data_IF_305406426340
#
_entry.id   IF_305406426340
#
_cell.length_a   1.000
_cell.length_b   1.000
_cell.length_c   1.000
_cell.angle_alpha   90.00
_cell.angle_beta   90.00
_cell.angle_gamma   90.00
#
_symmetry.space_group_name_H-M   'P 1'
#
loop_
_entity.id
_entity.type
_entity.pdbx_description
1 polymer ?
#
# COMPACT_ATOMS: atom_id res chain seq x y z
N UNK A 1 31.74 -8.54 20.65
CA UNK A 1 31.02 -9.82 19.59
C UNK A 1 29.78 -8.57 18.93
N UNK A 2 29.98 -9.48 17.55
CA UNK A 2 29.21 -9.09 16.57
C UNK A 2 27.60 -8.81 16.63
N UNK A 3 26.86 -7.97 16.98
CA UNK A 3 25.46 -8.27 17.50
C UNK A 3 25.01 -8.77 15.84
N UNK A 4 24.40 -10.02 16.30
CA UNK A 4 23.60 -10.81 14.98
C UNK A 4 22.62 -9.70 14.56
N UNK A 5 22.83 -9.52 13.08
CA UNK A 5 21.67 -8.42 12.62
C UNK A 5 20.65 -9.02 12.31
N UNK A 6 19.34 -8.67 12.95
CA UNK A 6 17.63 -9.39 13.00
C UNK A 6 17.41 -8.42 12.55
N UNK A 7 16.43 -9.12 11.08
CA UNK A 7 15.51 -8.18 10.31
C UNK A 7 14.19 -8.27 11.40
N UNK A 8 13.25 -7.14 11.26
CA UNK A 8 11.88 -6.91 11.46
C UNK A 8 11.24 -7.67 10.27
N UNK A 9 9.99 -8.40 10.98
CA UNK A 9 8.98 -9.24 10.49
C UNK A 9 8.22 -7.85 9.53
N UNK A 10 8.65 -7.46 8.08
CA UNK A 10 7.87 -6.01 7.45
C UNK A 10 7.68 -6.60 6.22
N UNK A 11 6.44 -6.80 5.83
CA UNK A 11 5.36 -7.23 4.58
C UNK A 11 4.97 -6.00 3.66
N UNK A 12 5.37 -6.43 2.47
CA UNK A 12 4.67 -5.43 1.65
C UNK A 12 3.54 -6.15 0.75
N UNK A 13 2.77 -6.05 -0.26
CA UNK A 13 1.62 -6.57 -0.88
C UNK A 13 1.83 -7.67 -1.40
N UNK A 14 3.46 -8.23 -2.03
CA UNK A 14 3.52 -9.56 -2.38
C UNK A 14 3.04 -10.16 -0.97
N UNK A 15 3.82 -10.01 -0.17
CA UNK A 15 4.18 -11.19 1.42
C UNK A 15 2.52 -11.25 1.54
N UNK A 16 1.84 -10.16 1.98
CA UNK A 16 0.48 -9.52 2.57
C UNK A 16 -0.10 -10.48 1.51
N UNK A 17 -0.37 -10.67 0.31
CA UNK A 17 -0.93 -11.66 -0.88
C UNK A 17 -0.98 -12.86 -0.52
N UNK A 18 0.60 -13.30 -0.49
CA UNK A 18 0.77 -14.82 -0.17
C UNK A 18 0.08 -15.20 1.70
N UNK A 19 0.63 -14.38 2.72
CA UNK A 19 0.01 -14.96 3.95
C UNK A 19 -1.11 -14.95 3.63
N UNK A 20 -2.39 -14.70 3.03
CA UNK A 20 -4.12 -14.54 2.73
C UNK A 20 -4.31 -15.82 1.77
N UNK A 21 -3.51 -15.99 1.20
CA UNK A 21 -3.54 -16.96 -0.33
C UNK A 21 -4.46 -16.07 -1.19
N UNK A 22 -4.11 -14.71 -1.27
CA UNK A 22 -5.20 -14.28 -2.10
C UNK A 22 -4.25 -13.39 -3.32
N UNK A 23 -4.70 -13.07 -4.52
CA UNK A 23 -3.40 -11.95 -5.84
C UNK A 23 -3.13 -10.80 -4.71
N UNK A 24 -2.01 -10.55 -5.55
CA UNK A 24 -1.23 -9.20 -5.22
C UNK A 24 -2.19 -7.65 -5.15
N UNK A 25 -3.20 -7.85 -5.77
CA UNK A 25 -3.86 -7.00 -6.39
C UNK A 25 -5.74 -6.82 -5.15
N UNK A 26 -5.25 -7.83 -4.45
CA UNK A 26 -6.35 -8.04 -3.57
C UNK A 26 -6.29 -6.95 -2.44
N UNK A 27 -4.74 -7.34 -2.01
CA UNK A 27 -3.96 -6.61 -1.06
C UNK A 27 -4.27 -4.97 -1.55
N UNK A 28 -4.07 -4.24 -2.90
CA UNK A 28 -3.37 -3.02 -2.64
C UNK A 28 -5.00 -2.64 -2.62
N UNK A 29 -6.32 -3.42 -3.16
CA UNK A 29 -7.29 -2.81 -3.17
C UNK A 29 -8.11 -3.19 -1.32
N UNK A 30 -7.42 -3.71 -0.76
CA UNK A 30 -7.40 -3.55 1.19
C UNK A 30 -7.31 -2.48 1.55
N UNK A 31 -6.03 -2.21 1.20
CA UNK A 31 -5.81 -0.88 1.48
C UNK A 31 -6.39 0.67 0.97
N UNK A 32 -6.97 0.60 -0.23
CA UNK A 32 -8.00 1.26 -0.81
C UNK A 32 -8.91 1.79 -0.07
N UNK A 33 -9.43 0.24 0.27
CA UNK A 33 -11.13 0.11 0.89
C UNK A 33 -10.80 0.25 2.62
N UNK A 34 -9.56 0.78 3.14
CA UNK A 34 -9.62 0.91 4.47
C UNK A 34 -9.39 -0.17 5.39
N UNK A 35 -9.37 -1.95 4.78
CA UNK A 35 -9.07 -3.12 5.14
C UNK A 35 -7.47 -3.20 5.87
N UNK A 36 -6.92 -2.97 4.91
CA UNK A 36 -5.61 -2.85 5.41
C UNK A 36 -6.03 -1.32 6.08
N UNK A 37 -5.04 -0.95 7.10
CA UNK A 37 -4.55 0.22 7.36
C UNK A 37 -3.34 1.21 6.76
N UNK A 38 -3.45 2.26 6.93
CA UNK A 38 -2.18 3.21 6.41
C UNK A 38 -0.84 2.10 6.97
N UNK A 39 0.25 2.15 6.36
CA UNK A 39 1.39 1.69 6.42
C UNK A 39 2.10 2.34 7.52
N UNK A 40 2.66 1.03 8.61
CA UNK A 40 3.71 1.62 9.54
C UNK A 40 5.17 2.10 9.39
N UNK A 41 5.66 2.04 7.92
CA UNK A 41 6.66 2.33 7.79
C UNK A 41 6.67 2.62 6.15
N UNK A 42 7.33 4.18 5.05
CA UNK A 42 7.18 4.07 4.07
C UNK A 42 9.11 4.03 3.75
N UNK A 43 9.59 3.40 2.68
CA UNK A 43 10.88 2.94 2.90
C UNK A 43 10.79 3.00 1.20
N UNK A 44 12.03 4.16 0.69
CA UNK A 44 12.13 4.21 -0.84
C UNK A 44 10.90 4.78 -1.63
N UNK A 45 9.82 4.89 -0.41
CA UNK A 45 8.26 5.55 -0.95
C UNK A 45 7.47 3.67 -1.14
N UNK A 46 7.71 2.65 -0.99
CA UNK A 46 7.07 1.61 -0.81
C UNK A 46 6.60 1.66 0.15
N UNK A 47 5.13 0.81 0.39
CA UNK A 47 4.36 0.63 1.66
C UNK A 47 4.71 -0.16 2.60
N UNK A 48 5.15 -0.42 3.57
CA UNK A 48 5.18 -1.95 4.64
C UNK A 48 4.12 -1.62 6.00
N UNK A 49 4.15 -2.69 6.51
CA UNK A 49 3.30 -2.83 7.31
C UNK A 49 4.50 -4.29 8.42
N UNK A 50 3.76 -4.12 9.72
CA UNK A 50 4.52 -4.89 10.56
C UNK A 50 3.27 -6.10 10.43
N UNK A 51 4.28 -7.19 10.77
CA UNK A 51 3.47 -8.59 11.32
C UNK A 51 2.38 -8.70 11.81
N UNK A 52 2.29 -8.04 13.31
CA UNK A 52 0.79 -7.72 13.84
C UNK A 52 -0.40 -6.94 13.33
N UNK A 53 -0.08 -5.48 12.71
CA UNK A 53 -0.69 -4.74 12.07
C UNK A 53 -1.43 -5.58 10.81
N UNK A 54 -0.30 -6.09 10.32
CA UNK A 54 -1.46 -7.53 8.89
C UNK A 54 -1.90 -8.90 9.87
N UNK A 55 -1.92 -8.96 10.53
CA UNK A 55 -2.76 -10.41 11.22
C UNK A 55 -3.96 -9.85 11.91
N UNK A 56 -3.90 -8.61 12.11
CA UNK A 56 -4.89 -7.59 12.90
C UNK A 56 -6.32 -7.56 11.78
N UNK A 57 -6.03 -7.94 10.74
CA UNK A 57 -7.01 -7.23 9.57
C UNK A 57 -7.62 -9.06 9.44
N UNK A 58 -7.21 -9.73 10.07
CA UNK A 58 -8.22 -11.30 9.97
C UNK A 58 -9.49 -11.19 10.62
N UNK A 59 -10.24 -12.33 9.98
CA UNK A 59 -11.43 -12.54 9.68
C UNK A 59 -11.67 -13.90 9.90
N UNK A 60 -12.07 -14.14 11.42
CA UNK A 60 -12.39 -16.15 11.05
C UNK A 60 -13.58 -16.54 9.71
N UNK A 61 -13.20 -17.46 9.20
CA UNK A 61 -13.73 -18.05 8.21
C UNK A 61 -14.07 -16.94 7.07
N UNK A 62 -13.15 -15.72 6.46
CA UNK A 62 -13.57 -14.78 5.87
C UNK A 62 -12.31 -14.52 4.92
N UNK A 63 -11.02 -13.80 5.99
CA UNK A 63 -10.22 -13.72 5.94
C UNK A 63 -8.95 -14.16 7.24
N UNK A 64 -8.47 -15.48 6.55
CA UNK A 64 -7.47 -15.83 7.53
C UNK A 64 -6.01 -15.67 7.10
N UNK A 65 -5.13 -15.90 8.04
CA UNK A 65 -3.72 -15.89 7.80
C UNK A 65 -3.59 -17.83 7.40
N UNK A 66 -2.61 -17.72 6.55
CA UNK A 66 -2.31 -19.29 6.20
C UNK A 66 -1.30 -19.36 7.05
N UNK A 67 -1.36 -20.67 7.91
CA UNK A 67 -0.28 -20.65 9.00
C UNK A 67 1.36 -21.48 8.55
N UNK A 68 0.90 -22.12 7.47
CA UNK A 68 2.19 -22.31 6.74
C UNK A 68 3.20 -21.30 6.04
N UNK A 69 2.37 -20.49 5.11
CA UNK A 69 2.68 -19.53 4.57
C UNK A 69 3.53 -18.64 5.79
N UNK A 70 2.61 -18.42 6.37
CA UNK A 70 3.21 -17.45 7.86
C UNK A 70 4.82 -18.09 8.27
N UNK A 71 4.78 -19.48 8.40
CA UNK A 71 6.01 -20.45 8.72
C UNK A 71 7.40 -20.09 7.91
N UNK A 72 6.47 -20.44 6.91
CA UNK A 72 7.62 -20.44 5.34
C UNK A 72 8.49 -18.86 5.34
N UNK A 73 7.41 -17.71 5.12
CA UNK A 73 8.11 -16.52 5.53
C UNK A 73 9.29 -16.14 6.47
N UNK A 74 8.61 -16.09 7.51
CA UNK A 74 9.40 -15.98 9.39
C UNK A 74 10.39 -16.80 8.90
N UNK A 75 10.92 -18.31 8.26
CA UNK A 75 12.21 -18.64 7.93
C UNK A 75 13.08 -17.97 7.14
N UNK A 76 12.57 -17.20 5.97
CA UNK A 76 13.25 -15.97 5.16
C UNK A 76 14.05 -15.51 5.88
N UNK A 77 14.15 -14.87 7.19
CA UNK A 77 14.99 -13.92 7.84
C UNK A 77 15.52 -14.63 8.95
N UNK A 78 16.97 -15.13 9.04
CA UNK A 78 17.35 -15.33 10.02
C UNK A 78 17.81 -15.05 11.33
N UNK A 79 17.47 -15.29 12.41
CA UNK A 79 16.91 -14.16 13.52
C UNK A 79 15.86 -13.25 13.31
N UNK A 80 15.15 -12.69 12.14
CA UNK A 80 13.82 -12.40 12.33
C UNK A 80 12.90 -12.13 13.61
N UNK A 81 12.51 -10.80 13.69
CA UNK A 81 11.70 -10.61 15.02
C UNK A 81 10.20 -9.99 14.85
N UNK A 82 9.73 -10.00 15.52
CA UNK A 82 8.12 -9.27 15.79
C UNK A 82 8.57 -7.86 16.18
N UNK A 83 7.76 -6.82 15.78
CA UNK A 83 7.99 -5.18 15.93
C UNK A 83 6.53 -5.03 16.43
N UNK A 84 6.27 -4.69 17.23
CA UNK A 84 4.34 -4.42 17.31
C UNK A 84 4.04 -2.76 17.76
N UNK A 85 5.32 -1.89 17.87
CA UNK A 85 5.11 -0.78 17.82
C UNK A 85 5.93 0.25 16.28
N UNK A 86 5.02 0.52 15.46
CA UNK A 86 6.14 1.24 14.47
C UNK A 86 7.43 2.31 14.51
N UNK A 87 7.06 2.58 15.86
CA UNK A 87 8.45 3.82 16.70
C UNK A 87 9.48 2.56 17.20
N UNK A 88 9.25 1.47 17.40
CA UNK A 88 10.16 0.64 17.96
C UNK A 88 11.03 -0.07 16.86
N UNK A 89 10.53 0.55 15.65
CA UNK A 89 11.17 -0.01 14.11
C UNK A 89 12.40 0.54 14.22
N UNK A 90 14.00 0.03 13.23
CA UNK A 90 14.90 -0.19 12.99
C UNK A 90 14.83 0.87 12.34
N UNK A 91 16.17 1.69 12.11
CA UNK A 91 16.12 2.70 10.89
C UNK A 91 16.70 1.49 9.74
N UNK A 92 15.47 1.13 8.66
CA UNK A 92 15.42 0.47 7.54
C UNK A 92 15.41 1.64 6.72
N UNK A 93 16.15 1.30 5.72
CA UNK A 93 16.27 1.99 4.31
C UNK A 93 16.32 1.13 3.04
N UNK A 94 15.84 1.57 2.09
CA UNK A 94 15.41 1.65 0.59
C UNK A 94 16.81 1.61 -0.61
N UNK A 95 17.27 1.58 -1.31
CA UNK A 95 18.15 1.46 -2.63
C UNK A 95 18.46 3.14 -3.36
N UNK A 96 16.91 4.36 -2.76
CA UNK A 96 17.07 5.13 -2.73
C UNK A 96 17.57 6.24 -1.94
N UNK A 97 17.76 5.68 -0.42
CA UNK A 97 18.12 6.56 0.21
C UNK A 97 19.95 6.44 0.50
N UNK A 98 20.32 5.23 0.11
CA UNK A 98 21.84 5.08 0.23
C UNK A 98 22.36 6.41 -0.69
N UNK A 99 22.18 6.58 -1.33
CA UNK A 99 22.93 7.65 -2.06
C UNK A 99 23.18 8.81 -1.78
N UNK A 100 22.15 9.34 -0.22
CA UNK A 100 22.03 10.83 0.34
C UNK A 100 23.00 10.22 1.00
N UNK A 101 23.49 8.69 2.13
CA UNK A 101 24.53 8.60 2.93
C UNK A 101 25.97 9.11 2.51
N UNK A 102 26.19 8.73 1.18
CA UNK A 102 27.71 8.87 0.15
C UNK A 102 27.62 10.05 -0.41
N UNK A 103 26.36 10.95 -0.62
CA UNK A 103 26.68 12.08 -1.86
C UNK A 103 26.85 11.82 -2.76
N UNK A 104 26.19 11.11 -3.68
CA UNK A 104 25.92 9.96 -4.69
C UNK A 104 24.79 10.25 -5.39
N UNK A 105 24.88 9.75 -6.95
CA UNK A 105 24.55 9.75 -7.87
C UNK A 105 23.37 8.82 -7.59
N UNK A 106 21.97 7.95 -7.81
CA UNK A 106 21.33 6.73 -7.40
C UNK A 106 22.48 5.59 -8.69
N UNK A 107 22.47 6.13 -9.20
CA UNK A 107 23.23 5.21 -10.11
C UNK A 107 24.56 4.78 -10.29
N UNK A 108 25.34 5.33 -9.45
CA UNK A 108 26.37 5.20 -8.61
C UNK A 108 26.11 3.59 -7.81
N UNK A 109 25.40 4.14 -6.69
CA UNK A 109 25.08 3.25 -5.93
C UNK A 109 24.32 1.86 -6.75
N UNK A 110 23.29 1.94 -7.67
CA UNK A 110 23.16 1.19 -7.78
C UNK A 110 24.38 0.21 -8.67
N UNK A 111 24.82 0.45 -9.32
CA UNK A 111 26.56 -0.11 -9.97
C UNK A 111 26.87 -0.70 -9.09
N UNK A 112 26.77 0.03 -7.30
CA UNK A 112 28.12 -0.80 -6.56
C UNK A 112 27.07 -2.26 -5.77
N UNK A 113 25.78 -1.85 -5.54
CA UNK A 113 25.17 -3.02 -5.77
C UNK A 113 25.25 -4.27 -6.85
N UNK A 114 25.03 -3.91 -7.52
CA UNK A 114 25.08 -5.15 -8.94
C UNK A 114 26.49 -5.14 -9.49
N UNK A 115 27.56 -5.33 -8.32
CA UNK A 115 29.02 -5.40 -8.61
C UNK A 115 29.16 -5.84 -7.41
N UNK A 116 28.52 -6.48 -6.20
CA UNK A 116 28.52 -6.65 -5.00
C UNK A 116 29.76 -5.61 -4.07
N UNK A 117 29.46 -4.20 -4.46
CA UNK A 117 30.42 -3.31 -3.71
C UNK A 117 29.95 -2.84 -2.91
N UNK A 118 28.39 -3.18 -2.52
CA UNK A 118 27.92 -2.64 -1.25
C UNK A 118 27.56 -4.23 -0.47
N UNK A 119 27.16 -3.86 0.63
CA UNK A 119 26.88 -4.83 1.70
C UNK A 119 25.37 -5.69 1.07
N UNK A 120 25.42 -6.90 1.09
CA UNK A 120 24.22 -7.20 1.25
C UNK A 120 23.00 -6.84 1.39
N UNK A 121 22.06 -7.00 0.91
CA UNK A 121 20.84 -6.79 1.33
C UNK A 121 20.57 -7.56 2.61
N UNK A 122 19.79 -6.40 3.81
CA UNK A 122 19.49 -7.46 5.02
C UNK A 122 18.22 -8.47 4.54
N UNK A 123 16.82 -7.98 3.74
CA UNK A 123 15.87 -8.39 3.35
C UNK A 123 15.10 -7.75 1.94
N UNK A 124 15.23 -8.74 1.09
CA UNK A 124 13.90 -7.94 -0.06
C UNK A 124 12.13 -8.36 0.17
N UNK A 125 11.90 -7.07 0.13
CA UNK A 125 10.37 -7.69 0.49
C UNK A 125 9.56 -6.78 -0.73
N UNK A 126 8.44 -7.80 -1.29
CA UNK A 126 8.16 -7.44 -2.38
C UNK A 126 8.58 -7.04 -4.03
N UNK A 127 10.07 -7.44 -3.52
CA UNK A 127 10.88 -7.11 -5.15
C UNK A 127 11.98 -6.10 -4.77
N UNK A 128 11.52 -5.38 -3.21
CA UNK A 128 12.71 -4.14 -3.36
C UNK A 128 13.05 -4.46 -1.85
N UNK A 129 14.54 -4.35 -2.52
CA UNK A 129 15.99 -4.60 -1.44
C UNK A 129 15.97 -3.79 -0.66
N UNK A 130 15.82 -4.12 1.08
CA UNK A 130 15.87 -3.29 2.00
C UNK A 130 17.04 -3.79 2.60
N UNK A 131 17.56 -2.67 3.39
CA UNK A 131 18.83 -2.40 4.24
C UNK A 131 18.70 -1.99 6.05
N UNK A 132 19.01 -2.69 7.03
CA UNK A 132 19.03 -1.62 8.28
C UNK A 132 20.36 -0.88 7.73
N UNK A 133 19.84 0.53 8.55
CA UNK A 133 20.93 1.58 8.29
C UNK A 133 22.44 1.45 8.62
N UNK A 134 22.45 0.53 10.03
CA UNK A 134 23.68 -0.15 10.81
C UNK A 134 24.19 -0.87 9.52
N UNK A 135 23.72 -1.58 8.67
CA UNK A 135 24.74 -2.13 7.96
C UNK A 135 24.82 -1.70 6.84
N UNK A 136 24.84 -0.72 6.66
CA UNK A 136 25.50 0.59 5.08
C UNK A 136 26.59 0.91 6.16
N UNK A 137 26.56 1.67 7.35
CA UNK A 137 27.36 2.01 8.05
C UNK A 137 28.40 1.38 8.21
N UNK A 138 28.29 -0.03 8.83
CA UNK A 138 29.54 -0.87 9.10
C UNK A 138 30.04 -0.87 8.00
N UNK A 139 29.50 -1.60 6.44
CA UNK A 139 30.04 -1.58 5.08
C UNK A 139 30.79 -0.43 4.73
N UNK A 140 30.28 0.61 4.94
CA UNK A 140 31.12 1.99 4.55
C UNK A 140 32.75 2.37 5.73
N UNK A 141 32.37 1.75 6.93
CA UNK A 141 33.63 1.95 7.55
C UNK A 141 34.55 0.67 7.09
N UNK A 142 33.96 -0.14 7.12
CA UNK A 142 34.90 -1.13 6.18
C UNK A 142 35.75 -1.12 5.40
N UNK A 143 34.98 -0.80 4.34
CA UNK A 143 35.24 0.13 3.12
C UNK A 143 35.89 1.13 2.80
N UNK A 144 36.10 2.05 4.33
CA UNK A 144 36.98 3.48 4.22
C UNK A 144 36.32 4.59 3.83
N UNK A 145 34.79 4.37 3.25
CA UNK A 145 34.31 5.18 2.24
C UNK A 145 33.37 5.92 3.16
N UNK A 146 34.07 7.59 3.15
CA UNK A 146 33.18 8.92 3.74
C UNK A 146 31.68 8.87 3.74
N UNK A 147 30.92 8.69 4.92
CA UNK A 147 29.40 8.85 4.92
C UNK A 147 29.20 10.68 5.32
N UNK A 148 28.28 10.86 4.97
CA UNK A 148 27.66 12.34 5.23
C UNK A 148 26.94 11.76 6.95
N UNK A 149 27.18 12.69 7.65
CA UNK A 149 26.15 12.62 9.02
C UNK A 149 24.81 13.32 8.92
N UNK A 150 24.89 14.77 8.03
CA UNK A 150 23.70 15.24 8.17
C UNK A 150 22.64 14.13 7.06
N UNK A 151 22.94 13.23 6.39
CA UNK A 151 22.05 12.22 5.68
C UNK A 151 21.40 11.38 6.70
N UNK A 152 22.35 10.57 7.39
CA UNK A 152 22.11 9.85 8.69
C UNK A 152 21.26 10.38 10.03
N UNK A 153 21.49 11.96 9.99
CA UNK A 153 20.03 12.38 10.59
C UNK A 153 18.75 12.62 10.66
N UNK A 154 19.29 12.99 9.23
CA UNK A 154 17.77 12.85 8.13
C UNK A 154 17.10 11.99 7.92
N UNK A 155 17.21 10.26 7.84
CA UNK A 155 17.06 9.36 7.96
C UNK A 155 16.15 9.00 8.96
N UNK A 156 17.15 9.29 10.22
CA UNK A 156 16.74 9.18 11.51
C UNK A 156 15.44 10.07 11.69
N UNK A 157 15.76 10.66 11.40
CA UNK A 157 14.57 12.01 11.54
C UNK A 157 13.18 11.25 10.81
N UNK A 158 13.29 10.69 9.74
CA UNK A 158 12.15 9.56 9.29
C UNK A 158 12.11 10.42 7.40
N UNK A 159 12.92 11.04 7.31
CA UNK A 159 13.09 11.90 6.56
C UNK A 159 13.15 10.56 4.90
N UNK A 160 12.59 10.53 4.18
CA UNK A 160 12.33 9.76 3.41
C UNK A 160 12.39 10.35 1.40
N UNK A 161 12.74 9.59 0.70
CA UNK A 161 12.76 10.18 -0.84
C UNK A 161 11.29 10.19 -1.31
N UNK A 162 10.89 11.46 -1.32
CA UNK A 162 9.77 11.68 -2.26
C UNK A 162 9.31 11.31 -3.29
N UNK A 163 8.57 10.16 -3.40
CA UNK A 163 8.34 9.65 -4.76
C UNK A 163 7.01 10.95 -5.20
N UNK A 164 7.26 11.75 -5.90
CA UNK A 164 6.37 12.48 -6.85
C UNK A 164 5.10 11.47 -7.22
N UNK A 165 4.14 11.20 -6.53
CA UNK A 165 2.58 10.12 -7.34
C UNK A 165 3.06 10.27 -8.77
N UNK A 166 3.67 9.21 -9.19
CA UNK A 166 3.23 8.97 -11.15
C UNK A 166 1.67 8.79 -10.96
N UNK A 167 0.68 9.34 -10.98
CA UNK A 167 -0.29 9.71 -11.68
C UNK A 167 -1.62 10.77 -11.16
N UNK A 168 -2.17 11.31 -12.13
CA UNK A 168 -2.77 12.30 -12.14
C UNK A 168 -2.94 13.11 -10.86
N UNK A 169 -3.12 14.50 -10.85
CA UNK A 169 -3.71 15.01 -9.64
C UNK A 169 -4.69 14.38 -9.32
N UNK A 170 -4.93 13.71 -8.30
CA UNK A 170 -6.53 13.93 -7.51
C UNK A 170 -7.25 15.24 -7.38
N UNK A 171 -7.86 15.16 -8.30
CA UNK A 171 -9.26 16.18 -8.28
C UNK A 171 -9.55 15.93 -6.66
N UNK A 172 -9.33 16.76 -5.86
CA UNK A 172 -10.68 16.60 -4.57
C UNK A 172 -11.81 16.28 -5.43
N UNK A 173 -12.37 15.46 -5.75
CA UNK A 173 -13.79 14.99 -6.11
C UNK A 173 -14.00 14.89 -4.44
N UNK A 174 -14.50 15.60 -4.17
CA UNK A 174 -15.33 15.52 -2.79
C UNK A 174 -16.33 14.69 -2.66
N UNK A 175 -15.74 13.41 -1.92
CA UNK A 175 -16.49 12.08 -2.10
C UNK A 175 -18.52 12.92 -1.79
N UNK A 176 -18.88 12.97 -3.02
CA UNK A 176 -20.23 13.05 -2.78
C UNK A 176 -20.87 11.44 -2.20
N UNK A 177 -21.55 12.22 -1.11
CA UNK A 177 -21.81 11.31 -0.16
C UNK A 177 -23.15 10.52 -1.18
N UNK A 178 -22.71 9.46 -1.54
CA UNK A 178 -23.67 8.39 -2.20
C UNK A 178 -24.85 8.28 -1.26
N UNK A 179 -25.66 9.39 -1.50
CA UNK A 179 -27.11 9.01 -1.04
C UNK A 179 -27.87 7.55 -1.42
N UNK A 180 -29.01 7.20 -0.41
CA UNK A 180 -28.96 5.32 -0.87
C UNK A 180 -29.68 5.83 -2.46
N UNK A 181 -30.08 5.00 -3.41
CA UNK A 181 -30.62 4.88 -4.45
C UNK A 181 -31.92 4.87 -4.49
N UNK A 182 -32.81 5.92 -4.89
CA UNK A 182 -34.03 5.44 -4.87
C UNK A 182 -34.46 4.38 -4.89
N UNK A 183 -35.86 4.22 -4.41
CA UNK A 183 -36.37 2.87 -4.69
C UNK A 183 -37.23 2.54 -6.40
N UNK A 184 -37.05 0.92 -6.91
CA UNK A 184 -36.71 0.69 -8.45
C UNK A 184 -38.89 1.16 -8.36
N UNK A 185 -39.06 2.13 -9.68
CA UNK A 185 -40.68 2.45 -9.68
C UNK A 185 -40.77 1.46 -11.24
N UNK A 186 -42.19 1.56 -11.47
CA UNK A 186 -42.55 0.77 -12.96
C UNK A 186 -43.34 1.89 -13.27
N UNK A 187 -43.46 2.20 -14.43
CA UNK A 187 -44.27 3.44 -15.49
C UNK A 187 -44.90 2.47 -16.48
N UNK A 188 -46.60 2.84 -16.52
CA UNK A 188 -47.64 1.79 -17.41
C UNK A 188 -48.52 3.29 -18.07
N UNK A 189 -48.26 3.39 -19.50
CA UNK A 189 -49.24 4.26 -20.16
C UNK A 189 -51.11 4.15 -19.54
N UNK A 190 -51.10 5.20 -19.59
CA UNK A 190 -52.40 5.55 -18.94
C UNK A 190 -53.33 4.84 -20.28
N UNK A 191 -55.20 5.19 -19.69
CA UNK A 191 -55.60 4.84 -20.67
C UNK A 191 -56.08 5.80 -21.80
N UNK A 192 -55.93 6.91 -21.81
CA UNK A 192 -56.59 8.32 -22.27
C UNK A 192 -54.66 8.99 -22.46
N UNK A 193 -54.74 9.40 -23.24
CA UNK A 193 -53.38 10.32 -24.10
C UNK A 193 -53.06 11.49 -23.05
N UNK A 194 -53.51 11.99 -22.04
CA UNK A 194 -53.95 13.15 -21.25
C UNK A 194 -52.93 12.32 -20.03
N UNK A 195 -53.76 11.02 -19.75
CA UNK A 195 -52.71 10.12 -18.53
C UNK A 195 -51.70 9.75 -18.60
N UNK A 196 -51.56 9.65 -20.23
CA UNK A 196 -49.72 8.86 -20.81
C UNK A 196 -48.90 9.92 -20.89
N UNK A 197 -48.99 11.25 -21.03
CA UNK A 197 -48.45 12.66 -20.68
C UNK A 197 -48.13 12.65 -19.48
N UNK A 198 -49.06 12.56 -18.20
CA UNK A 198 -48.68 12.40 -17.05
C UNK A 198 -47.61 11.90 -16.64
N UNK A 199 -47.90 10.55 -17.13
CA UNK A 199 -46.98 9.59 -16.72
C UNK A 199 -45.68 9.31 -17.52
N UNK A 200 -45.14 10.36 -18.40
CA UNK A 200 -44.22 10.84 -19.21
C UNK A 200 -43.26 11.15 -18.41
N UNK A 201 -44.32 12.20 -18.11
CA UNK A 201 -43.71 13.38 -17.36
C UNK A 201 -43.27 13.43 -15.67
N UNK A 202 -43.96 12.58 -14.74
CA UNK A 202 -43.20 11.64 -13.76
C UNK A 202 -42.06 10.85 -13.79
N UNK A 203 -42.06 9.76 -14.84
CA UNK A 203 -40.74 9.17 -15.11
C UNK A 203 -39.94 9.90 -15.76
N UNK A 204 -40.08 11.15 -16.58
CA UNK A 204 -38.95 12.12 -16.34
C UNK A 204 -38.16 12.87 -15.28
N UNK A 205 -39.46 12.90 -14.13
CA UNK A 205 -38.67 13.79 -13.37
C UNK A 205 -37.98 12.99 -12.44
N UNK A 206 -38.60 11.93 -12.32
CA UNK A 206 -37.90 10.56 -11.53
C UNK A 206 -36.27 10.06 -12.02
N UNK A 207 -36.28 9.98 -13.26
CA UNK A 207 -34.74 10.31 -14.03
C UNK A 207 -33.75 11.13 -13.75
N UNK A 208 -34.90 12.32 -13.84
CA UNK A 208 -33.79 13.72 -13.47
C UNK A 208 -32.74 14.02 -12.23
N UNK A 209 -34.19 13.18 -11.24
CA UNK A 209 -33.72 12.96 -9.66
C UNK A 209 -32.24 12.53 -9.62
N UNK A 210 -32.95 11.08 -10.36
CA UNK A 210 -31.44 10.04 -10.21
C UNK A 210 -30.13 9.84 -10.75
N UNK A 211 -30.55 10.75 -11.70
CA UNK A 211 -29.54 11.26 -12.55
C UNK A 211 -28.62 12.62 -11.86
N UNK A 212 -29.43 13.81 -11.15
CA UNK A 212 -28.95 14.52 -10.06
C UNK A 212 -28.16 14.08 -8.72
N UNK A 213 -28.60 12.98 -8.20
CA UNK A 213 -27.80 12.19 -7.01
C UNK A 213 -26.59 10.97 -7.49
N UNK A 214 -25.92 11.54 -9.02
CA UNK A 214 -25.39 10.75 -9.67
C UNK A 214 -25.38 9.49 -9.91
N UNK A 215 -26.54 9.03 -9.86
CA UNK A 215 -26.92 7.27 -10.34
C UNK A 215 -27.23 7.48 -11.80
N UNK A 216 -26.30 6.21 -12.45
CA UNK A 216 -26.92 5.74 -13.22
C UNK A 216 -28.51 5.01 -13.65
N UNK A 217 -29.42 5.46 -14.33
CA UNK A 217 -30.63 4.53 -14.57
C UNK A 217 -30.61 3.45 -15.73
N UNK A 218 -30.98 2.27 -15.40
CA UNK A 218 -31.30 1.64 -16.57
C UNK A 218 -32.78 1.31 -16.85
N UNK A 219 -33.69 1.26 -17.79
CA UNK A 219 -34.89 1.13 -18.76
C UNK A 219 -34.91 -0.63 -18.54
N UNK A 220 -35.94 -1.00 -18.46
CA UNK A 220 -36.18 -2.08 -18.72
C UNK A 220 -37.62 -2.63 -19.22
N UNK A 221 -37.79 -2.80 -20.61
CA UNK A 221 -38.71 -3.20 -20.74
C UNK A 221 -39.77 -4.40 -20.00
N UNK A 222 -41.01 -4.40 -19.60
CA UNK A 222 -41.98 -5.72 -18.95
C UNK A 222 -42.53 -6.36 -20.13
N UNK A 223 -41.66 -7.48 -20.35
CA UNK A 223 -42.56 -8.02 -21.01
C UNK A 223 -43.81 -8.59 -20.85
#
# INVERSE_FOLDING_TARGET
MAATKRFPFLLGHAEIASLYSVERQTSQLWKTRGVLKDPDAVISGNPYWLLPSVQAIAVKGEREVDPARLKEYKQQFDGGYVVSDPDDLPDVIGLKEIPWLFGKKYMDVYQWRVRSSLAPEDATISGSPLWLLQTVLDDAEARKRPVLPEAIDRIRAGEREQIKPRGRKKAETEAVSRTAPPTSRSFSPGEKAEQTEAVIEEAAAFVAEALRCGHSVTVRPKR
#
